data_IF_946015474661
#
_entry.id   IF_946015474661
#
_cell.length_a   1.000
_cell.length_b   1.000
_cell.length_c   1.000
_cell.angle_alpha   90.00
_cell.angle_beta   90.00
_cell.angle_gamma   90.00
#
_symmetry.space_group_name_H-M   'P 1'
#
loop_
_entity.id
_entity.type
_entity.pdbx_description
1 polymer ?
#
# COMPACT_ATOMS: atom_id res chain seq x y z
N UNK A 1 -65.80 22.49 -29.66
CA UNK A 1 -64.33 23.57 -30.46
C UNK A 1 -63.34 22.26 -29.92
N UNK A 2 -62.49 21.69 -30.89
CA UNK A 2 -61.22 20.77 -31.16
C UNK A 2 -60.28 21.79 -30.70
N UNK A 3 -59.29 21.14 -29.88
CA UNK A 3 -57.77 21.96 -29.60
C UNK A 3 -57.12 20.62 -30.41
N UNK A 4 -56.07 21.11 -31.28
CA UNK A 4 -55.38 20.42 -31.96
C UNK A 4 -54.16 20.11 -30.99
N UNK A 5 -53.40 18.83 -31.44
CA UNK A 5 -52.23 17.86 -30.69
C UNK A 5 -51.15 18.66 -31.49
N UNK A 6 -49.88 18.30 -31.07
CA UNK A 6 -48.90 19.43 -30.40
C UNK A 6 -47.82 20.33 -31.28
N UNK A 7 -46.95 21.00 -31.11
CA UNK A 7 -46.38 22.06 -32.25
C UNK A 7 -45.24 21.75 -31.24
N UNK A 8 -43.90 21.47 -32.48
CA UNK A 8 -42.55 22.01 -32.12
C UNK A 8 -41.67 20.81 -32.27
N UNK A 9 -40.79 20.44 -32.88
CA UNK A 9 -39.67 19.52 -33.04
C UNK A 9 -38.50 19.76 -32.35
N UNK A 10 -37.81 18.52 -31.88
CA UNK A 10 -36.64 19.05 -31.04
C UNK A 10 -35.34 20.21 -32.08
N UNK A 11 -35.02 20.34 -31.46
CA UNK A 11 -34.04 21.77 -31.93
C UNK A 11 -32.83 20.74 -31.86
N UNK A 12 -31.30 21.05 -32.99
CA UNK A 12 -30.70 20.48 -33.21
C UNK A 12 -29.60 20.27 -31.87
N UNK A 13 -28.75 19.17 -32.39
CA UNK A 13 -27.62 18.25 -31.24
C UNK A 13 -26.76 19.18 -31.15
N UNK A 14 -25.73 19.14 -30.22
CA UNK A 14 -24.57 19.98 -29.38
C UNK A 14 -23.81 20.24 -30.57
N UNK A 15 -22.94 21.14 -30.65
CA UNK A 15 -22.27 21.17 -31.40
C UNK A 15 -20.68 20.70 -30.75
N UNK A 16 -19.90 19.99 -31.21
CA UNK A 16 -18.72 19.75 -31.09
C UNK A 16 -17.89 19.50 -29.73
N UNK A 17 -17.33 18.30 -29.35
CA UNK A 17 -16.91 18.12 -28.19
C UNK A 17 -15.48 18.76 -27.46
N UNK A 18 -14.90 19.22 -26.68
CA UNK A 18 -13.71 19.80 -26.73
C UNK A 18 -12.48 19.18 -27.32
N UNK A 19 -11.84 19.49 -28.59
CA UNK A 19 -10.66 18.93 -28.46
C UNK A 19 -9.26 19.80 -27.30
N UNK A 20 -9.07 19.03 -26.64
CA UNK A 20 -7.79 19.36 -25.88
C UNK A 20 -7.48 17.83 -25.19
N UNK A 21 -6.71 17.15 -25.71
CA UNK A 21 -5.98 15.73 -25.33
C UNK A 21 -4.79 16.37 -24.52
N UNK A 22 -4.16 15.74 -23.59
CA UNK A 22 -2.98 16.24 -22.83
C UNK A 22 -2.03 15.81 -23.41
N UNK A 23 -0.97 15.60 -24.54
CA UNK A 23 -0.08 15.15 -24.84
C UNK A 23 1.35 15.22 -24.20
N UNK A 24 1.28 14.36 -22.62
CA UNK A 24 2.48 13.87 -22.19
C UNK A 24 2.19 13.54 -21.19
N UNK A 25 2.53 11.99 -21.21
CA UNK A 25 2.59 11.42 -19.60
C UNK A 25 3.91 12.22 -18.45
N UNK A 26 3.07 12.38 -17.31
CA UNK A 26 4.56 12.82 -16.30
C UNK A 26 5.35 11.93 -15.94
N UNK A 27 6.78 12.05 -16.77
CA UNK A 27 7.56 11.10 -17.09
C UNK A 27 8.32 11.69 -15.56
N UNK A 28 7.83 10.91 -15.01
CA UNK A 28 8.84 10.28 -12.98
C UNK A 28 8.51 10.27 -12.27
N UNK A 29 7.75 9.12 -11.30
CA UNK A 29 7.64 9.31 -9.74
C UNK A 29 8.66 9.41 -9.09
N UNK A 30 8.23 10.13 -7.96
CA UNK A 30 9.19 11.12 -7.20
C UNK A 30 9.57 9.70 -6.30
N UNK A 31 10.77 9.59 -6.63
CA UNK A 31 11.87 8.39 -6.14
C UNK A 31 12.76 10.07 -4.74
N UNK A 32 12.01 9.65 -3.99
CA UNK A 32 12.31 9.57 -2.84
C UNK A 32 11.50 9.44 -1.33
N UNK A 33 11.85 8.21 -0.64
CA UNK A 33 10.90 7.51 0.53
C UNK A 33 11.19 8.98 1.81
N UNK A 34 9.89 9.23 2.45
CA UNK A 34 10.38 9.79 3.36
C UNK A 34 11.32 10.53 4.41
N UNK A 35 12.16 10.90 4.60
CA UNK A 35 13.35 11.30 5.70
C UNK A 35 12.74 11.21 6.78
N UNK A 36 12.43 10.37 7.06
CA UNK A 36 12.54 10.25 9.15
C UNK A 36 13.16 11.50 9.36
N UNK A 37 12.45 12.22 10.79
CA UNK A 37 13.22 12.77 11.43
C UNK A 37 14.45 11.27 12.54
N UNK A 38 15.34 12.00 13.18
CA UNK A 38 16.26 11.40 14.10
C UNK A 38 15.21 10.37 14.90
N UNK A 39 14.83 8.78 14.81
CA UNK A 39 14.11 8.41 15.76
C UNK A 39 15.60 7.99 16.87
N UNK A 40 15.22 8.41 18.17
CA UNK A 40 16.08 7.94 19.12
C UNK A 40 16.15 5.77 19.27
N UNK A 41 17.58 5.84 18.89
CA UNK A 41 17.41 4.25 18.15
C UNK A 41 16.66 3.43 19.30
N UNK A 42 15.36 2.68 18.88
CA UNK A 42 14.79 1.89 19.49
C UNK A 42 15.76 0.60 19.94
N UNK A 43 15.53 0.19 21.21
CA UNK A 43 16.59 -0.98 21.95
C UNK A 43 17.10 -1.84 20.52
N UNK A 44 18.14 -2.03 20.12
CA UNK A 44 18.26 -2.54 19.08
C UNK A 44 18.12 -4.10 18.94
N UNK A 45 17.32 -4.30 18.06
CA UNK A 45 16.66 -5.98 17.88
C UNK A 45 17.67 -6.79 18.29
N UNK A 46 17.51 -8.30 19.31
CA UNK A 46 18.04 -8.58 19.76
C UNK A 46 19.69 -9.75 19.41
N UNK A 47 18.90 -9.44 17.66
CA UNK A 47 20.26 -10.17 16.54
C UNK A 47 21.78 -9.50 16.61
N UNK A 48 21.61 -8.56 16.98
CA UNK A 48 22.92 -7.23 17.46
C UNK A 48 23.25 -7.03 16.21
N UNK A 49 22.26 -6.47 14.87
CA UNK A 49 22.09 -5.83 13.59
C UNK A 49 22.04 -4.83 13.39
N UNK A 50 22.57 -3.61 12.78
CA UNK A 50 21.68 -2.73 12.04
C UNK A 50 20.32 -2.63 11.92
N UNK A 51 19.88 -1.43 12.18
CA UNK A 51 18.17 -1.80 11.25
C UNK A 51 18.43 -1.84 9.81
N UNK A 52 19.28 -0.95 9.31
CA UNK A 52 19.51 -1.73 7.69
C UNK A 52 19.99 -2.77 7.10
N UNK A 53 20.68 -3.09 8.13
CA UNK A 53 21.15 -4.76 8.00
C UNK A 53 19.76 -5.67 8.15
N UNK A 54 19.07 -5.78 9.10
CA UNK A 54 17.70 -6.28 9.56
C UNK A 54 16.98 -6.26 8.61
N UNK A 55 16.54 -4.90 8.30
CA UNK A 55 15.03 -4.85 7.06
C UNK A 55 15.95 -5.76 5.66
N UNK A 56 17.39 -5.84 5.36
CA UNK A 56 17.95 -6.12 4.33
C UNK A 56 17.36 -7.70 4.12
N UNK A 57 17.96 -7.84 5.97
CA UNK A 57 18.49 -9.99 6.21
C UNK A 57 16.39 -10.18 5.63
N UNK A 58 15.57 -9.20 6.41
CA UNK A 58 13.78 -9.66 6.35
C UNK A 58 13.59 -9.50 5.10
N UNK A 59 13.78 -8.27 4.23
CA UNK A 59 13.33 -8.57 2.68
C UNK A 59 13.63 -10.08 2.04
N UNK A 60 15.23 -10.16 1.96
CA UNK A 60 15.67 -11.30 1.54
C UNK A 60 14.98 -12.63 2.12
N UNK A 61 14.69 -12.69 3.52
CA UNK A 61 13.59 -13.64 3.49
C UNK A 61 12.12 -14.37 3.42
N UNK A 62 11.66 -12.73 3.51
CA UNK A 62 10.33 -12.67 3.27
C UNK A 62 9.67 -12.75 1.55
N UNK A 63 10.92 -12.64 0.94
CA UNK A 63 10.87 -12.27 -0.78
C UNK A 63 11.28 -13.60 -0.96
N UNK A 64 11.23 -14.98 0.10
CA UNK A 64 11.20 -16.73 -0.41
C UNK A 64 9.13 -17.23 -0.36
N UNK A 65 8.38 -15.90 0.19
CA UNK A 65 7.38 -16.75 0.40
C UNK A 65 6.26 -15.79 -0.24
N UNK A 66 6.60 -14.62 -0.65
CA UNK A 66 6.34 -13.17 -1.11
C UNK A 66 6.81 -12.97 -2.22
N UNK A 67 5.82 -12.00 -2.67
CA UNK A 67 6.41 -11.45 -4.15
C UNK A 67 7.23 -10.24 -3.73
N UNK A 68 8.62 -10.11 -4.30
CA UNK A 68 8.98 -9.04 -4.09
C UNK A 68 8.49 -7.32 -4.00
N UNK A 69 7.75 -7.34 -5.40
CA UNK A 69 6.74 -6.22 -5.63
C UNK A 69 5.74 -6.06 -4.70
N UNK A 70 5.28 -6.79 -3.92
CA UNK A 70 4.31 -6.42 -3.13
C UNK A 70 4.96 -6.10 -1.58
N UNK A 71 5.99 -6.68 -1.40
CA UNK A 71 6.85 -6.05 -0.04
C UNK A 71 7.15 -4.86 -0.07
N UNK A 72 7.27 -4.40 -0.76
CA UNK A 72 7.69 -2.84 -1.28
C UNK A 72 6.08 -1.90 -1.60
N UNK A 73 5.18 -2.28 -1.72
CA UNK A 73 3.88 -1.49 -1.90
C UNK A 73 3.02 -1.85 -0.36
N UNK A 74 3.52 -0.68 0.59
CA UNK A 74 2.35 -0.34 1.37
C UNK A 74 1.12 -0.64 1.23
N UNK A 75 0.39 -0.78 -0.59
CA UNK A 75 -1.23 -0.20 -0.72
C UNK A 75 -1.54 -1.92 -0.40
N UNK A 76 -0.89 -2.74 -0.40
CA UNK A 76 -1.05 -4.29 -0.14
C UNK A 76 -0.79 -4.83 1.26
N UNK A 77 -1.46 -6.10 1.25
CA UNK A 77 -1.06 -7.00 2.76
C UNK A 77 -0.31 -6.96 2.53
N UNK A 78 0.60 -7.25 2.16
CA UNK A 78 2.04 -7.95 2.27
C UNK A 78 3.01 -6.60 2.60
N UNK A 79 2.91 -5.74 1.86
CA UNK A 79 3.96 -4.38 2.18
C UNK A 79 3.31 -3.75 3.54
N UNK A 80 2.05 -3.68 3.86
CA UNK A 80 1.77 -3.29 5.15
C UNK A 80 2.12 -4.46 6.20
N UNK A 81 2.47 -5.70 6.13
CA UNK A 81 3.31 -6.48 6.82
C UNK A 81 4.35 -6.53 7.12
N UNK A 82 5.18 -6.22 5.88
CA UNK A 82 6.38 -6.17 5.97
C UNK A 82 6.59 -4.67 6.85
N UNK A 83 6.25 -3.50 6.28
CA UNK A 83 6.44 -2.37 7.32
C UNK A 83 6.01 -2.52 8.74
N UNK A 84 4.87 -3.58 9.26
CA UNK A 84 4.45 -3.63 10.22
C UNK A 84 5.58 -4.19 11.02
N UNK A 85 6.00 -5.73 10.24
CA UNK A 85 7.47 -6.39 11.21
C UNK A 85 8.56 -5.98 11.27
N UNK A 86 9.03 -4.63 10.84
CA UNK A 86 10.02 -3.98 10.63
C UNK A 86 10.19 -2.83 11.63
N UNK A 87 8.93 -1.75 11.54
CA UNK A 87 9.04 -0.50 12.36
C UNK A 87 8.04 -0.86 13.74
N UNK A 88 7.24 -2.11 13.60
CA UNK A 88 6.22 -1.55 14.38
C UNK A 88 6.21 -2.91 15.89
N UNK A 89 6.58 -4.03 15.28
CA UNK A 89 6.82 -5.29 16.16
C UNK A 89 7.26 -4.87 16.97
N UNK A 90 6.64 -4.85 18.43
CA UNK A 90 7.71 -4.85 19.60
C UNK A 90 8.30 -6.23 20.12
N UNK A 91 7.61 -7.22 19.17
CA UNK A 91 8.63 -8.58 20.08
C UNK A 91 10.58 -8.44 18.97
N UNK A 92 10.35 -7.57 18.00
CA UNK A 92 11.74 -7.12 17.34
C UNK A 92 12.37 -8.84 17.35
N UNK A 93 11.52 -9.46 16.15
CA UNK A 93 12.39 -10.68 15.80
C UNK A 93 13.10 -10.54 15.02
N UNK A 94 14.30 -11.93 15.29
CA UNK A 94 15.46 -11.96 14.19
C UNK A 94 14.86 -12.88 12.75
N UNK A 95 15.30 -11.79 11.74
CA UNK A 95 15.02 -12.82 10.20
C UNK A 95 15.43 -13.88 10.29
N UNK A 96 16.55 -14.13 10.79
CA UNK A 96 17.00 -15.96 10.74
C UNK A 96 16.56 -16.54 11.80
N UNK A 97 14.92 -16.35 12.78
CA UNK A 97 14.58 -16.63 13.80
C UNK A 97 13.50 -17.78 12.94
N UNK A 98 12.95 -18.93 12.72
CA UNK A 98 12.37 -19.79 12.12
C UNK A 98 10.71 -19.75 12.06
N UNK A 99 10.22 -18.40 13.36
CA UNK A 99 9.19 -18.03 13.48
C UNK A 99 8.75 -16.90 12.70
N UNK A 100 10.08 -16.05 12.09
CA UNK A 100 10.62 -14.78 11.43
C UNK A 100 8.97 -14.53 10.67
N UNK A 101 8.73 -15.76 9.79
CA UNK A 101 8.36 -15.81 8.65
C UNK A 101 6.63 -16.21 8.92
N UNK A 102 5.92 -17.01 10.27
CA UNK A 102 5.32 -17.04 10.85
C UNK A 102 4.82 -15.90 10.89
N UNK A 103 5.31 -14.97 11.79
CA UNK A 103 4.53 -13.96 12.54
C UNK A 103 4.07 -13.09 10.97
N UNK A 104 5.15 -13.06 9.80
CA UNK A 104 4.86 -11.99 8.71
C UNK A 104 3.59 -12.61 8.41
N UNK A 105 3.46 -14.01 8.09
CA UNK A 105 2.39 -14.41 7.58
C UNK A 105 1.17 -14.05 8.21
N UNK A 106 1.03 -14.13 9.53
CA UNK A 106 0.06 -13.43 10.43
C UNK A 106 -0.44 -12.19 10.21
N UNK A 107 0.54 -11.17 10.02
CA UNK A 107 0.42 -10.02 9.90
C UNK A 107 -0.57 -9.34 8.35
N UNK A 108 0.44 -10.75 7.04
CA UNK A 108 -0.44 -10.26 5.77
C UNK A 108 -1.85 -11.05 5.77
N UNK A 109 -2.32 -11.47 7.28
CA UNK A 109 -3.62 -12.18 7.28
C UNK A 109 -4.32 -11.23 8.29
N UNK A 110 -3.97 -10.42 8.90
CA UNK A 110 -4.85 -9.38 9.65
C UNK A 110 -4.62 -8.09 8.36
N UNK A 111 -3.98 -7.76 7.90
CA UNK A 111 -4.25 -6.76 6.71
C UNK A 111 -5.07 -7.49 5.59
N UNK A 112 -5.07 -8.75 4.98
CA UNK A 112 -6.00 -8.96 4.33
C UNK A 112 -7.80 -9.33 4.12
N UNK A 113 -7.81 -9.61 5.99
CA UNK A 113 -9.14 -9.53 6.83
C UNK A 113 -9.64 -8.17 7.30
N UNK A 114 -8.89 -6.92 6.59
CA UNK A 114 -9.40 -5.96 7.26
C UNK A 114 -9.01 -5.35 8.88
N UNK A 115 -7.96 -6.07 9.39
CA UNK A 115 -7.97 -6.02 10.91
C UNK A 115 -7.94 -4.90 11.64
N UNK A 116 -7.74 -3.70 11.01
CA UNK A 116 -7.63 -2.75 11.92
C UNK A 116 -9.23 -2.04 12.41
N UNK A 117 -10.33 -2.81 11.14
CA UNK A 117 -11.50 -2.66 11.57
C UNK A 117 -12.02 -4.12 12.13
N UNK A 118 -11.69 -4.96 12.84
CA UNK A 118 -11.98 -5.75 13.76
C UNK A 118 -12.98 -5.34 14.87
N UNK A 119 -12.23 -4.13 15.46
CA UNK A 119 -12.94 -3.88 16.94
C UNK A 119 -13.82 -2.52 16.20
N UNK A 120 -14.47 -2.44 14.86
CA UNK A 120 -15.45 -1.50 15.00
C UNK A 120 -16.89 -2.20 14.25
N UNK A 121 -16.52 -3.78 14.95
CA UNK A 121 -17.95 -4.17 14.75
C UNK A 121 -18.89 -4.24 15.47
N UNK A 122 -20.11 -3.62 15.12
CA UNK A 122 -21.70 -3.58 15.84
C UNK A 122 -22.77 -4.20 14.34
#
# INVERSE_FOLDING_TARGET
PPTDPPTELPTAPPTNPPTNLPTAPPTNPPTAPPTNPPTEPLPRCPCGQTDASREADAFAVLSTVSDPALLLDETTPQGRSFEWIIDIDEFCGCPADPKFVQRYIMGVFYYSTEGDSWNNGC
#
